data_IF_592215717681
#
_entry.id   IF_592215717681
#
_cell.length_a   1.000
_cell.length_b   1.000
_cell.length_c   1.000
_cell.angle_alpha   90.00
_cell.angle_beta   90.00
_cell.angle_gamma   90.00
#
_symmetry.space_group_name_H-M   'P 1'
#
loop_
_entity.id
_entity.type
_entity.pdbx_description
1 polymer ?
#
# COMPACT_ATOMS: atom_id res chain seq x y z
N UNK A 1 77.03 25.96 49.09
CA UNK A 1 77.75 24.76 49.66
C UNK A 1 76.65 23.54 49.22
N UNK A 2 76.96 22.87 48.59
CA UNK A 2 77.06 21.11 48.73
C UNK A 2 75.51 20.15 48.80
N UNK A 3 75.76 19.61 47.88
CA UNK A 3 76.11 18.35 47.21
C UNK A 3 75.20 17.89 47.57
N UNK A 4 74.82 16.93 46.80
CA UNK A 4 75.24 15.34 46.15
C UNK A 4 73.93 14.45 45.89
N UNK A 5 73.94 14.42 44.78
CA UNK A 5 73.53 12.97 44.05
C UNK A 5 73.28 11.49 44.35
N UNK A 6 72.52 10.92 43.61
CA UNK A 6 72.57 9.37 43.23
C UNK A 6 70.92 9.40 43.70
N UNK A 7 70.59 8.80 42.84
CA UNK A 7 71.00 7.02 42.01
C UNK A 7 69.98 6.58 40.93
N UNK A 8 69.99 6.17 40.17
CA UNK A 8 69.23 5.19 39.17
C UNK A 8 68.98 4.21 40.04
N UNK A 9 67.40 3.89 40.22
CA UNK A 9 67.59 2.08 39.84
C UNK A 9 66.64 2.29 37.96
N UNK A 10 66.91 1.36 37.58
CA UNK A 10 66.08 0.82 36.66
C UNK A 10 65.12 -0.11 37.17
N UNK A 11 64.09 -0.65 36.79
CA UNK A 11 63.05 -1.61 36.67
C UNK A 11 62.28 -1.36 35.81
N UNK A 12 62.58 -2.56 34.31
CA UNK A 12 61.85 -2.73 33.91
C UNK A 12 60.79 -3.54 33.72
N UNK A 13 59.43 -2.60 33.57
CA UNK A 13 58.22 -3.52 33.94
C UNK A 13 57.86 -3.23 32.38
N UNK A 14 57.72 -4.82 31.91
CA UNK A 14 57.29 -5.98 30.40
C UNK A 14 55.38 -5.30 30.56
N UNK A 15 55.22 -4.64 29.49
CA UNK A 15 53.71 -4.55 29.32
C UNK A 15 53.14 -5.34 28.55
N UNK A 16 52.68 -6.51 29.00
CA UNK A 16 51.48 -7.05 28.22
C UNK A 16 50.92 -6.45 27.95
N UNK A 17 50.50 -6.38 26.52
CA UNK A 17 49.51 -6.03 25.63
C UNK A 17 48.55 -6.77 25.62
N UNK A 18 47.38 -6.61 26.27
CA UNK A 18 45.81 -7.36 26.27
C UNK A 18 45.76 -6.55 24.80
N UNK A 19 45.94 -7.50 24.09
CA UNK A 19 44.91 -7.30 22.84
C UNK A 19 43.91 -7.62 23.03
N UNK A 20 42.79 -6.51 23.38
CA UNK A 20 41.21 -6.48 23.13
C UNK A 20 40.64 -6.75 21.82
N UNK A 21 40.05 -7.78 21.23
CA UNK A 21 39.94 -7.90 20.32
C UNK A 21 38.33 -7.62 20.44
N UNK A 22 38.00 -6.30 19.83
CA UNK A 22 36.60 -6.07 19.70
C UNK A 22 35.75 -6.93 19.14
N UNK A 23 35.27 -7.95 19.07
CA UNK A 23 34.35 -8.30 18.17
C UNK A 23 32.93 -7.67 18.20
N UNK A 24 33.42 -7.29 16.95
CA UNK A 24 31.84 -6.29 16.31
C UNK A 24 31.01 -6.79 15.91
N UNK A 25 29.58 -7.06 16.56
CA UNK A 25 28.32 -7.82 16.11
C UNK A 25 27.92 -6.73 15.55
N UNK A 26 27.92 -7.09 14.10
CA UNK A 26 27.44 -6.65 12.96
C UNK A 26 25.83 -7.20 12.77
N UNK A 27 24.97 -6.25 13.71
CA UNK A 27 23.46 -6.52 13.53
C UNK A 27 23.08 -5.96 12.23
N UNK A 28 22.56 -6.94 11.77
CA UNK A 28 22.03 -6.83 10.45
C UNK A 28 20.66 -6.78 10.74
N UNK A 29 20.43 -5.17 10.58
CA UNK A 29 18.91 -4.90 11.07
C UNK A 29 18.09 -5.48 9.54
N UNK A 30 17.29 -6.52 9.55
CA UNK A 30 16.45 -6.66 8.57
C UNK A 30 15.46 -5.66 8.54
N UNK A 31 14.99 -4.57 7.68
CA UNK A 31 13.44 -4.04 7.50
C UNK A 31 13.02 -4.56 6.91
N UNK A 32 11.90 -4.92 7.85
CA UNK A 32 10.77 -5.32 7.75
C UNK A 32 9.62 -4.52 6.96
N UNK A 33 9.62 -4.17 5.84
CA UNK A 33 9.04 -3.05 5.19
C UNK A 33 7.85 -3.30 5.24
N UNK A 34 6.89 -2.29 5.90
CA UNK A 34 5.31 -2.89 6.16
C UNK A 34 4.70 -3.06 4.28
N UNK A 35 4.09 -3.82 4.02
CA UNK A 35 3.45 -3.51 2.69
C UNK A 35 2.64 -2.36 3.03
N UNK A 36 1.97 -1.30 2.31
CA UNK A 36 1.02 -0.81 2.82
C UNK A 36 0.23 -1.74 1.82
N UNK A 37 -1.47 -0.82 2.05
CA UNK A 37 -2.61 -1.82 1.79
C UNK A 37 -2.81 -2.07 0.36
N UNK A 38 -1.94 -0.73 -0.54
CA UNK A 38 -2.10 -0.82 -2.23
C UNK A 38 -0.94 -1.89 -2.18
N UNK A 39 -0.53 -2.73 -1.89
CA UNK A 39 0.75 -3.98 -1.83
C UNK A 39 0.19 -5.19 -2.36
N UNK A 40 -1.25 -5.25 -1.83
CA UNK A 40 -2.02 -6.14 -1.58
C UNK A 40 -3.06 -6.25 -2.81
N UNK A 41 -3.20 -5.24 -3.33
CA UNK A 41 -3.74 -5.24 -4.62
C UNK A 41 -3.58 -5.78 -5.68
N UNK A 42 -3.93 -6.51 -6.43
CA UNK A 42 -3.80 -6.87 -7.37
C UNK A 42 -3.99 -5.86 -8.86
N UNK A 43 -3.03 -5.74 -9.98
CA UNK A 43 -3.83 -4.56 -10.66
C UNK A 43 -4.07 -5.08 -12.07
N UNK A 44 -5.39 -4.69 -12.67
CA UNK A 44 -6.13 -5.40 -13.94
C UNK A 44 -6.05 -4.13 -15.05
N UNK A 45 -5.35 -4.25 -16.45
CA UNK A 45 -5.43 -3.22 -17.67
C UNK A 45 -7.44 -2.84 -17.88
N UNK A 46 -7.61 -1.56 -17.42
CA UNK A 46 -8.58 -1.38 -18.21
C UNK A 46 -9.18 -1.79 -19.61
N UNK A 47 -8.21 -2.28 -20.17
CA UNK A 47 -8.76 -3.26 -21.56
C UNK A 47 -9.24 -4.89 -21.40
N UNK A 48 -8.02 -5.13 -20.07
CA UNK A 48 -8.49 -7.14 -19.89
C UNK A 48 -9.76 -6.84 -18.86
N UNK A 49 -10.23 -6.11 -18.44
CA UNK A 49 -11.93 -6.05 -17.63
C UNK A 49 -12.69 -6.83 -18.87
N UNK A 50 -14.10 -7.00 -18.64
CA UNK A 50 -15.00 -7.43 -18.80
C UNK A 50 -15.52 -6.70 -19.36
N UNK A 51 -16.48 -6.47 -20.36
CA UNK A 51 -16.73 -5.83 -21.55
C UNK A 51 -18.28 -4.84 -21.03
N UNK A 52 -18.26 -5.27 -19.93
CA UNK A 52 -19.39 -4.55 -19.39
C UNK A 52 -19.14 -3.88 -18.34
N UNK A 53 -17.80 -4.09 -17.53
CA UNK A 53 -16.96 -3.02 -16.77
C UNK A 53 -16.39 -2.37 -17.54
N UNK A 54 -15.93 -2.11 -18.39
CA UNK A 54 -15.51 -1.05 -19.28
C UNK A 54 -16.63 0.20 -19.69
N UNK A 55 -17.63 -0.85 -20.11
CA UNK A 55 -18.69 -0.20 -20.18
C UNK A 55 -19.48 1.23 -19.56
N UNK A 56 -19.07 0.54 -17.84
CA UNK A 56 -19.44 0.93 -16.79
C UNK A 56 -18.67 2.13 -16.43
N UNK A 57 -16.90 1.79 -16.74
CA UNK A 57 -15.95 2.99 -16.63
C UNK A 57 -16.68 4.09 -17.95
N UNK A 58 -16.81 4.07 -19.06
CA UNK A 58 -17.30 4.75 -20.41
C UNK A 58 -18.19 5.46 -19.43
N UNK A 59 -19.52 5.12 -18.52
CA UNK A 59 -20.75 5.58 -18.14
C UNK A 59 -20.09 6.51 -16.81
N UNK A 60 -18.99 6.15 -16.03
CA UNK A 60 -18.79 7.03 -14.98
C UNK A 60 -17.92 7.81 -15.42
N UNK A 61 -17.17 7.92 -16.70
CA UNK A 61 -16.49 9.34 -17.28
C UNK A 61 -17.78 10.33 -17.42
N UNK A 62 -18.69 10.05 -17.97
CA UNK A 62 -19.58 10.86 -18.89
C UNK A 62 -20.49 11.34 -17.94
N UNK A 63 -20.61 10.55 -16.89
CA UNK A 63 -21.30 11.22 -15.39
C UNK A 63 -23.09 10.14 -15.38
N UNK A 64 -23.14 9.17 -16.37
CA UNK A 64 -24.32 8.78 -16.49
C UNK A 64 -25.12 8.89 -18.04
N UNK A 65 -25.83 8.17 -17.80
CA UNK A 65 -27.21 7.95 -17.23
C UNK A 65 -26.79 6.20 -16.23
N UNK A 66 -26.83 6.06 -15.64
CA UNK A 66 -26.72 4.91 -14.80
C UNK A 66 -28.08 3.17 -14.72
N UNK A 67 -28.09 2.08 -15.13
CA UNK A 67 -29.06 1.72 -15.26
C UNK A 67 -29.63 1.40 -13.83
N UNK A 68 -28.43 1.22 -12.96
CA UNK A 68 -29.08 0.71 -11.13
C UNK A 68 -29.08 2.27 -10.28
N UNK A 69 -30.58 2.09 -9.49
CA UNK A 69 -30.51 3.15 -8.28
C UNK A 69 -29.21 3.47 -7.31
N UNK A 70 -28.30 2.04 -7.15
CA UNK A 70 -27.59 2.22 -6.96
C UNK A 70 -26.49 2.82 -7.04
N UNK A 71 -25.68 2.93 -8.24
CA UNK A 71 -25.46 3.43 -9.07
C UNK A 71 -24.50 5.03 -8.43
N UNK A 72 -23.32 5.33 -8.15
CA UNK A 72 -23.05 6.51 -7.75
C UNK A 72 -22.78 6.58 -6.28
N UNK A 73 -23.20 5.74 -5.31
CA UNK A 73 -23.46 6.04 -3.79
C UNK A 73 -22.38 5.94 -3.33
N UNK A 74 -22.04 6.11 -2.14
CA UNK A 74 -21.00 6.64 -1.74
C UNK A 74 -20.88 5.17 -0.72
N UNK A 75 -19.24 4.54 -0.91
CA UNK A 75 -18.89 3.22 -0.61
C UNK A 75 -18.05 3.68 0.64
N UNK A 76 -17.93 3.01 1.68
CA UNK A 76 -18.03 3.33 3.40
C UNK A 76 -16.37 2.66 3.22
N UNK A 77 -15.98 1.32 2.66
CA UNK A 77 -14.80 1.02 2.54
C UNK A 77 -14.47 0.64 4.25
N UNK A 78 -15.57 -0.23 4.87
CA UNK A 78 -15.74 -0.59 5.91
C UNK A 78 -14.57 -1.25 6.59
N UNK A 79 -14.47 -2.24 5.56
CA UNK A 79 -13.20 -3.56 5.84
C UNK A 79 -12.07 -3.08 5.48
N UNK A 80 -11.31 -2.11 5.12
CA UNK A 80 -10.30 -1.19 4.36
C UNK A 80 -9.47 -1.83 3.88
N UNK A 81 -9.97 -2.69 2.66
CA UNK A 81 -9.74 -3.18 1.58
C UNK A 81 -9.17 -2.40 0.49
N UNK A 82 -9.25 -1.50 0.53
CA UNK A 82 -8.94 -0.09 -0.11
C UNK A 82 -8.06 0.93 0.45
N UNK A 83 -7.59 2.15 -0.45
CA UNK A 83 -6.58 2.54 0.31
C UNK A 83 -7.89 3.73 1.56
N UNK A 84 -6.92 3.84 2.78
CA UNK A 84 -7.95 4.54 3.54
C UNK A 84 -8.04 6.56 2.85
N UNK A 85 -9.54 6.49 3.28
CA UNK A 85 -9.99 7.87 3.02
C UNK A 85 -11.21 8.71 3.24
N UNK A 86 -11.12 9.54 3.48
CA UNK A 86 -12.17 10.04 3.97
C UNK A 86 -13.45 10.14 3.40
N UNK A 87 -14.64 9.96 4.45
CA UNK A 87 -16.24 9.76 4.21
C UNK A 87 -16.98 10.97 2.60
N UNK A 88 -17.22 10.02 1.87
CA UNK A 88 -17.45 10.34 0.27
C UNK A 88 -16.40 10.32 -0.50
N UNK A 89 -15.37 10.10 -0.43
CA UNK A 89 -14.25 9.74 -1.45
C UNK A 89 -14.54 8.98 -2.32
N UNK A 90 -15.25 7.77 -2.05
CA UNK A 90 -15.45 6.51 -2.41
C UNK A 90 -16.57 6.18 -3.16
N UNK A 91 -17.10 5.45 -4.38
CA UNK A 91 -18.04 5.71 -4.97
C UNK A 91 -18.46 4.27 -5.99
N UNK A 92 -19.40 3.46 -5.60
CA UNK A 92 -19.92 2.56 -6.21
C UNK A 92 -20.46 2.30 -7.39
N UNK A 93 -20.71 1.27 -8.18
CA UNK A 93 -21.30 1.38 -9.62
C UNK A 93 -21.03 -0.40 -9.78
N UNK A 94 -22.28 -0.24 -10.43
CA UNK A 94 -22.60 -2.06 -10.71
C UNK A 94 -22.02 -2.19 -11.86
N UNK A 95 -21.48 -3.35 -12.17
CA UNK A 95 -21.38 -4.04 -13.81
C UNK A 95 -21.73 -4.72 -13.81
N UNK A 96 -22.85 -5.16 -14.86
CA UNK A 96 -23.80 -5.90 -15.01
C UNK A 96 -22.86 -7.37 -15.13
N UNK A 97 -23.92 -8.24 -15.06
CA UNK A 97 -23.23 -9.93 -14.88
C UNK A 97 -23.97 -10.50 -16.10
N UNK A 98 -23.99 -10.64 -17.29
CA UNK A 98 -25.12 -11.45 -18.20
C UNK A 98 -25.06 -12.46 -17.94
N UNK A 99 -26.93 -12.57 -17.98
CA UNK A 99 -27.89 -14.00 -17.96
C UNK A 99 -28.14 -13.76 -16.36
N UNK A 100 -27.51 -12.58 -15.38
CA UNK A 100 -28.27 -12.72 -13.52
C UNK A 100 -29.51 -11.62 -13.86
N UNK A 101 -30.71 -12.36 -13.26
CA UNK A 101 -31.32 -11.75 -12.62
C UNK A 101 -31.52 -10.33 -11.71
N UNK A 102 -30.72 -10.05 -10.86
CA UNK A 102 -30.29 -9.30 -10.21
C UNK A 102 -29.05 -8.12 -10.32
N UNK A 103 -28.56 -7.43 -9.92
CA UNK A 103 -27.35 -7.05 -9.84
C UNK A 103 -26.20 -7.60 -9.77
N UNK A 104 -26.24 -8.97 -9.57
CA UNK A 104 -25.11 -9.45 -9.61
C UNK A 104 -23.54 -8.95 -8.41
N UNK A 105 -22.74 -9.67 -8.28
CA UNK A 105 -21.66 -9.24 -7.32
C UNK A 105 -20.52 -8.71 -8.45
N UNK A 106 -20.31 -8.16 -9.51
CA UNK A 106 -19.45 -7.40 -10.01
C UNK A 106 -19.90 -5.71 -9.78
N UNK A 107 -18.56 -5.41 -9.07
CA UNK A 107 -18.48 -3.25 -8.90
C UNK A 107 -17.68 -3.17 -9.55
N UNK A 108 -17.81 -1.69 -9.79
CA UNK A 108 -16.43 -0.76 -9.87
C UNK A 108 -16.59 0.52 -8.61
N UNK A 109 -15.57 0.60 -7.87
CA UNK A 109 -15.69 2.12 -7.14
C UNK A 109 -14.25 2.40 -7.19
N UNK A 110 -14.89 3.73 -7.31
CA UNK A 110 -14.01 4.81 -7.81
C UNK A 110 -14.07 5.54 -6.75
N UNK A 111 -12.41 6.62 -6.32
CA UNK A 111 -11.99 7.27 -6.01
C UNK A 111 -11.89 8.80 -6.14
N UNK A 112 -11.79 9.88 -5.65
CA UNK A 112 -11.55 11.15 -5.91
C UNK A 112 -12.81 12.07 -5.26
N UNK A 113 -12.32 13.18 -5.67
CA UNK A 113 -13.31 14.36 -5.18
C UNK A 113 -14.09 14.60 -6.39
N UNK A 114 -13.91 14.54 -7.88
CA UNK A 114 -14.89 14.48 -8.39
C UNK A 114 -15.36 13.23 -9.25
N UNK A 115 -16.94 12.81 -9.39
CA UNK A 115 -16.49 11.17 -9.53
C UNK A 115 -16.69 10.80 -11.19
N UNK A 116 -16.78 12.16 -12.14
CA UNK A 116 -16.34 11.64 -13.63
C UNK A 116 -14.86 12.13 -14.27
N UNK A 117 -14.45 12.29 -12.99
CA UNK A 117 -12.82 12.35 -13.27
C UNK A 117 -12.01 11.43 -12.18
N UNK A 118 -12.47 10.23 -11.69
CA UNK A 118 -11.57 9.47 -10.76
C UNK A 118 -10.48 9.99 -10.51
N UNK A 119 -9.81 9.23 -9.09
CA UNK A 119 -8.17 9.55 -9.30
C UNK A 119 -7.83 7.71 -9.24
N UNK A 120 -7.99 7.24 -8.80
CA UNK A 120 -8.02 5.68 -9.48
C UNK A 120 -9.69 5.02 -9.02
N UNK A 121 -9.68 4.08 -9.78
CA UNK A 121 -11.28 2.82 -9.40
C UNK A 121 -10.49 1.44 -9.34
N UNK A 122 -10.91 0.72 -8.83
CA UNK A 122 -11.07 -0.75 -8.63
C UNK A 122 -12.33 -1.44 -8.73
N UNK A 123 -12.04 -2.66 -9.27
CA UNK A 123 -12.95 -3.77 -9.96
C UNK A 123 -12.84 -4.86 -8.46
N UNK A 124 -14.30 -5.21 -8.36
CA UNK A 124 -14.70 -6.58 -7.71
C UNK A 124 -15.15 -6.98 -8.31
N UNK A 125 -15.23 -8.18 -8.50
CA UNK A 125 -15.83 -9.80 -9.13
C UNK A 125 -17.01 -10.54 -7.84
N UNK A 126 -16.72 -10.16 -6.63
CA UNK A 126 -16.83 -10.98 -6.04
C UNK A 126 -17.78 -9.85 -4.55
N UNK A 127 -18.62 -9.38 -4.72
CA UNK A 127 -19.30 -8.31 -4.09
C UNK A 127 -18.41 -7.92 -2.81
N UNK A 128 -17.15 -7.24 -2.98
CA UNK A 128 -16.88 -6.30 -2.12
C UNK A 128 -15.34 -7.16 -1.34
N UNK A 129 -15.18 -8.71 -2.02
CA UNK A 129 -14.57 -9.43 -1.03
C UNK A 129 -13.12 -8.95 -1.46
N UNK A 130 -12.65 -9.02 -2.87
CA UNK A 130 -11.51 -8.74 -3.14
C UNK A 130 -11.58 -7.19 -3.80
N UNK A 131 -10.37 -6.68 -4.55
CA UNK A 131 -10.03 -5.82 -5.56
C UNK A 131 -8.90 -5.69 -6.09
N UNK A 132 -9.00 -5.56 -7.21
CA UNK A 132 -8.04 -4.90 -8.60
C UNK A 132 -7.88 -3.76 -8.47
N UNK A 133 -7.16 -3.19 -8.74
CA UNK A 133 -6.58 -1.43 -8.82
C UNK A 133 -6.78 -1.75 -10.45
N UNK A 134 -7.46 -1.00 -11.39
CA UNK A 134 -7.64 -0.73 -12.90
C UNK A 134 -6.68 0.06 -12.99
N UNK A 135 -5.61 -0.48 -14.39
CA UNK A 135 -4.66 0.48 -14.67
C UNK A 135 -5.24 1.10 -16.35
N UNK A 136 -4.78 1.88 -16.77
CA UNK A 136 -4.97 2.58 -18.13
C UNK A 136 -5.14 1.60 -19.02
#
# INVERSE_FOLDING_TARGET
MDKVARSLIWTSLRKLGILSVVVGTVIVGTTVQARGPLDNLGTVASAALPAEAQKTQGLIRAGGPFPYSKDGVVFGNREQLLPRRERGFYREYTVPTPGSRDRGARRIVCGGQRPTLPEACYYTADHYASFKLIAP
#
